data_IF_193963227460
#
_entry.id   IF_193963227460
#
_cell.length_a   1.000
_cell.length_b   1.000
_cell.length_c   1.000
_cell.angle_alpha   90.00
_cell.angle_beta   90.00
_cell.angle_gamma   90.00
#
_symmetry.space_group_name_H-M   'P 1'
#
loop_
_entity.id
_entity.type
_entity.pdbx_description
1 polymer ?
#
# COMPACT_ATOMS: atom_id res chain seq x y z
N UNK A 1 -6.77 -21.05 -6.40
CA UNK A 1 -5.53 -20.80 -5.66
C UNK A 1 -5.58 -21.78 -4.30
N UNK A 2 -4.37 -21.86 -3.71
CA UNK A 2 -4.32 -22.82 -2.17
C UNK A 2 -4.18 -21.31 -1.48
N UNK A 3 -4.54 -21.92 0.04
CA UNK A 3 -4.55 -21.01 1.33
C UNK A 3 -2.92 -20.80 1.20
N UNK A 4 -1.85 -21.38 1.07
CA UNK A 4 -0.58 -20.99 0.70
C UNK A 4 -0.11 -19.95 0.61
N UNK A 5 -0.74 -19.74 -1.28
CA UNK A 5 -0.17 -18.72 -2.18
C UNK A 5 -1.32 -17.71 -1.90
N UNK A 6 -2.12 -17.56 -1.44
CA UNK A 6 -3.72 -16.71 -0.93
C UNK A 6 -2.53 -16.09 0.57
N UNK A 7 -1.99 -16.53 1.49
CA UNK A 7 -0.99 -16.43 2.39
C UNK A 7 0.30 -15.23 1.69
N UNK A 8 1.11 -16.01 1.18
CA UNK A 8 1.87 -14.98 0.37
C UNK A 8 1.56 -13.62 -0.30
N UNK A 9 0.61 -13.41 -0.82
CA UNK A 9 0.38 -13.01 -1.44
C UNK A 9 0.01 -11.48 -0.77
N UNK A 10 -0.79 -12.42 -0.03
CA UNK A 10 -1.29 -11.21 1.61
C UNK A 10 -0.21 -10.66 1.89
N UNK A 11 1.17 -11.22 2.48
CA UNK A 11 2.17 -10.88 3.15
C UNK A 11 2.82 -9.99 2.30
N UNK A 12 3.37 -10.53 0.82
CA UNK A 12 3.59 -9.47 -0.29
C UNK A 12 3.29 -8.44 -0.33
N UNK A 13 1.85 -7.76 -0.48
CA UNK A 13 1.05 -6.68 -0.62
C UNK A 13 1.26 -5.76 0.51
N UNK A 14 1.19 -6.67 1.94
CA UNK A 14 1.28 -5.85 3.39
C UNK A 14 2.75 -5.43 3.61
N UNK A 15 3.77 -6.00 2.42
CA UNK A 15 5.20 -5.40 2.97
C UNK A 15 5.73 -3.96 2.81
N UNK A 16 5.00 -3.15 1.97
CA UNK A 16 4.93 -1.62 1.74
C UNK A 16 4.36 -1.17 2.85
N UNK A 17 3.21 -1.10 3.36
CA UNK A 17 2.11 -0.87 4.42
C UNK A 17 3.18 -1.06 5.84
N UNK A 18 3.72 -2.37 5.81
CA UNK A 18 4.92 -2.56 7.03
C UNK A 18 6.15 -1.54 6.84
N UNK A 19 6.87 -1.50 5.95
CA UNK A 19 7.90 -0.73 5.52
C UNK A 19 7.85 0.79 6.02
N UNK A 20 6.94 1.41 5.62
CA UNK A 20 5.82 2.83 5.85
C UNK A 20 5.44 2.88 7.30
N UNK A 21 5.10 1.65 7.86
CA UNK A 21 4.71 1.53 9.61
C UNK A 21 6.20 2.19 10.10
N UNK A 22 7.30 1.16 9.94
CA UNK A 22 8.23 1.12 10.54
C UNK A 22 8.78 2.35 10.12
N UNK A 23 9.12 2.86 9.60
CA UNK A 23 9.73 4.18 8.94
C UNK A 23 8.89 5.16 10.19
N UNK A 24 7.63 5.19 10.14
CA UNK A 24 6.78 6.15 11.11
C UNK A 24 7.16 5.80 12.35
N UNK A 25 7.39 4.75 12.90
CA UNK A 25 7.73 4.27 14.04
C UNK A 25 8.84 4.71 14.80
N UNK A 26 10.11 4.63 13.76
CA UNK A 26 11.44 5.21 14.17
C UNK A 26 11.20 6.58 14.17
N UNK A 27 10.43 7.40 13.16
CA UNK A 27 10.29 8.76 13.32
C UNK A 27 9.85 9.24 14.69
N UNK A 28 8.66 8.63 14.91
CA UNK A 28 7.39 9.35 16.40
C UNK A 28 8.37 8.62 17.58
N UNK A 29 8.58 9.86 18.13
CA UNK A 29 9.48 8.77 19.49
C UNK A 29 8.24 8.65 20.77
N UNK A 30 7.18 9.09 20.57
CA UNK A 30 5.49 8.56 21.55
C UNK A 30 4.70 8.00 21.29
N UNK A 31 4.97 7.20 20.05
CA UNK A 31 3.62 6.42 19.71
C UNK A 31 3.25 5.39 20.98
N UNK A 32 1.63 5.19 21.12
CA UNK A 32 1.07 4.86 21.81
C UNK A 32 0.70 3.64 21.32
N UNK A 33 -0.12 2.42 22.10
CA UNK A 33 -0.48 1.29 21.22
C UNK A 33 -1.73 1.75 20.33
N UNK A 34 -2.36 2.84 21.26
CA UNK A 34 -3.40 3.53 20.32
C UNK A 34 -3.59 4.20 18.62
N UNK A 35 -1.69 4.48 18.43
CA UNK A 35 -1.19 4.57 17.49
C UNK A 35 -1.01 3.78 16.70
N UNK A 36 -0.45 2.79 16.77
CA UNK A 36 -0.35 1.64 16.36
C UNK A 36 -1.77 0.51 15.81
N UNK A 37 -2.84 0.57 16.65
CA UNK A 37 -4.09 0.60 16.06
C UNK A 37 -4.42 1.04 15.26
N UNK A 38 -4.31 2.41 15.07
CA UNK A 38 -4.88 3.06 13.94
C UNK A 38 -4.00 2.96 12.86
N UNK A 39 -2.45 3.00 12.22
CA UNK A 39 -1.88 2.65 11.63
C UNK A 39 -2.33 1.22 10.77
N UNK A 40 -2.06 -0.13 12.05
CA UNK A 40 -2.97 -1.31 11.35
C UNK A 40 -4.25 -1.16 10.86
N UNK A 41 -5.23 -0.27 11.41
CA UNK A 41 -6.55 -0.19 11.00
C UNK A 41 -6.45 0.50 9.77
N UNK A 42 -6.03 1.85 9.66
CA UNK A 42 -5.78 2.29 7.99
C UNK A 42 -5.41 1.03 7.13
N UNK A 43 -3.90 0.53 6.99
CA UNK A 43 -3.52 -0.37 6.05
C UNK A 43 -4.61 -1.64 5.43
N UNK A 44 -4.88 -1.97 6.92
CA UNK A 44 -5.96 -3.10 7.11
C UNK A 44 -7.19 -3.23 5.72
N UNK A 45 -7.69 -1.90 6.56
CA UNK A 45 -8.64 -1.43 5.71
C UNK A 45 -8.51 -1.54 4.38
N UNK A 46 -7.99 -0.11 3.92
CA UNK A 46 -7.35 0.03 2.61
C UNK A 46 -6.83 -1.58 2.00
N UNK A 47 -6.31 -1.98 2.48
CA UNK A 47 -5.72 -3.01 1.77
C UNK A 47 -6.81 -4.43 1.93
N UNK A 48 -8.22 -3.83 2.47
CA UNK A 48 -8.97 -5.04 2.22
C UNK A 48 -9.88 -4.34 1.00
N UNK A 49 -10.42 -2.66 1.44
CA UNK A 49 -11.36 -2.48 0.05
C UNK A 49 -10.82 -2.22 -0.90
N UNK A 50 -9.62 -1.78 -1.33
CA UNK A 50 -8.31 -2.14 -2.84
C UNK A 50 -8.88 -2.96 -3.44
N UNK A 51 -8.41 -4.63 -2.98
CA UNK A 51 -8.88 -5.70 -3.91
C UNK A 51 -10.34 -6.13 -3.81
N UNK A 52 -11.27 -5.17 -3.09
CA UNK A 52 -12.25 -5.91 -3.57
C UNK A 52 -12.87 -4.77 -4.34
N UNK A 53 -12.42 -3.47 -4.47
CA UNK A 53 -12.32 -2.27 -5.68
C UNK A 53 -12.48 -3.02 -7.11
N UNK A 54 -10.97 -3.20 -7.04
CA UNK A 54 -10.40 -3.72 -7.95
C UNK A 54 -11.16 -5.34 -8.90
N UNK A 55 -11.63 -6.12 -7.60
CA UNK A 55 -12.43 -7.05 -8.42
C UNK A 55 -13.53 -6.58 -8.62
N UNK A 56 -14.37 -5.76 -8.66
CA UNK A 56 -15.40 -5.19 -8.94
C UNK A 56 -15.30 -4.13 -10.38
N UNK A 57 -14.30 -3.56 -10.67
CA UNK A 57 -13.58 -3.29 -11.68
C UNK A 57 -13.33 -3.91 -12.90
N UNK A 58 -12.71 -5.29 -12.42
CA UNK A 58 -12.37 -6.68 -13.07
C UNK A 58 -13.42 -7.32 -13.75
N UNK A 59 -14.40 -7.08 -12.58
CA UNK A 59 -15.99 -8.31 -12.78
C UNK A 59 -17.13 -7.48 -14.02
N UNK A 60 -16.87 -6.60 -13.86
CA UNK A 60 -17.39 -5.94 -14.57
C UNK A 60 -17.09 -5.46 -16.15
N UNK A 61 -15.61 -5.08 -16.42
CA UNK A 61 -15.22 -5.30 -17.59
C UNK A 61 -15.34 -6.93 -17.81
N UNK A 62 -15.56 -7.81 -17.10
CA UNK A 62 -15.85 -9.43 -17.75
C UNK A 62 -17.14 -9.34 -18.34
N UNK A 63 -17.68 -8.54 -18.08
CA UNK A 63 -19.45 -8.82 -18.43
C UNK A 63 -19.69 -7.84 -20.00
N UNK A 64 -18.55 -6.98 -20.12
CA UNK A 64 -18.79 -6.16 -21.60
C UNK A 64 -17.78 -6.48 -22.70
N UNK A 65 -16.86 -7.21 -22.22
CA UNK A 65 -15.49 -7.18 -22.97
C UNK A 65 -15.36 -8.54 -23.36
N UNK A 66 -16.30 -9.24 -23.59
CA UNK A 66 -16.16 -10.52 -24.50
C UNK A 66 -16.29 -9.83 -26.58
N UNK A 67 -15.87 -8.62 -26.60
CA UNK A 67 -16.11 -8.18 -28.06
C UNK A 67 -15.08 -7.13 -28.29
N UNK A 68 -14.40 -6.31 -27.11
CA UNK A 68 -13.50 -5.31 -27.04
C UNK A 68 -12.37 -5.31 -25.94
N UNK A 69 -11.34 -6.60 -25.83
CA UNK A 69 -10.75 -7.14 -25.18
C UNK A 69 -9.71 -6.56 -24.64
N UNK A 70 -9.01 -5.40 -25.87
CA UNK A 70 -7.90 -4.72 -26.15
C UNK A 70 -7.86 -3.66 -25.88
N UNK A 71 -9.36 -2.71 -25.79
CA UNK A 71 -8.85 -1.47 -25.94
C UNK A 71 -9.03 -0.61 -24.50
N UNK A 72 -10.32 -1.64 -23.37
CA UNK A 72 -10.22 -1.62 -22.29
C UNK A 72 -9.36 -1.83 -21.49
N UNK A 73 -8.51 -2.70 -21.43
CA UNK A 73 -6.79 -2.42 -20.76
C UNK A 73 -6.14 -1.62 -21.24
N UNK A 74 -5.97 -1.64 -22.55
CA UNK A 74 -5.33 0.29 -22.95
C UNK A 74 -5.49 1.38 -22.50
N UNK A 75 -7.00 1.81 -21.81
CA UNK A 75 -7.28 3.12 -21.08
C UNK A 75 -7.42 2.31 -19.40
N UNK A 76 -7.48 1.72 -18.92
CA UNK A 76 -7.32 1.38 -18.09
C UNK A 76 -5.50 1.69 -17.19
N UNK A 77 -5.22 0.80 -18.59
CA UNK A 77 -3.36 1.03 -18.31
C UNK A 77 -3.31 2.23 -18.52
N UNK A 78 -3.39 2.81 -19.24
CA UNK A 78 -3.68 4.46 -19.77
C UNK A 78 -4.22 5.40 -18.52
N UNK A 79 -5.00 5.31 -17.94
CA UNK A 79 -5.26 6.07 -17.12
C UNK A 79 -4.69 5.98 -15.50
N UNK A 80 -4.14 4.56 -15.09
CA UNK A 80 -3.08 4.68 -14.47
C UNK A 80 -2.21 5.41 -14.69
N UNK A 81 -1.42 5.27 -15.94
CA UNK A 81 -0.52 5.30 -15.79
C UNK A 81 -0.16 7.17 -16.78
N UNK A 82 -1.19 7.88 -16.77
CA UNK A 82 -1.61 9.27 -16.86
C UNK A 82 -2.32 10.01 -15.21
N UNK A 83 -2.48 9.53 -14.69
CA UNK A 83 -2.57 9.49 -12.88
C UNK A 83 -1.35 9.91 -12.77
N UNK A 84 -0.66 8.47 -12.64
CA UNK A 84 1.09 8.07 -12.51
C UNK A 84 2.21 9.12 -12.38
N UNK A 85 2.33 9.77 -14.24
CA UNK A 85 2.17 11.02 -14.89
C UNK A 85 1.91 12.16 -13.97
N UNK A 86 0.87 12.44 -14.24
CA UNK A 86 0.36 13.79 -13.01
C UNK A 86 0.92 13.97 -11.69
N UNK A 87 1.23 13.07 -11.30
CA UNK A 87 1.46 13.11 -9.42
C UNK A 87 2.78 12.73 -9.74
N UNK A 88 3.65 12.39 -10.57
CA UNK A 88 5.32 12.96 -10.68
C UNK A 88 5.45 14.43 -11.09
N UNK A 89 4.19 15.22 -11.74
CA UNK A 89 4.67 16.46 -11.58
C UNK A 89 4.06 17.38 -10.73
N UNK A 90 3.35 17.11 -9.34
CA UNK A 90 3.07 17.70 -8.54
C UNK A 90 3.90 17.66 -7.48
N UNK A 91 5.02 19.05 -7.70
CA UNK A 91 5.65 19.52 -6.51
C UNK A 91 5.48 20.01 -5.78
N UNK A 92 4.94 19.33 -4.41
CA UNK A 92 4.59 20.26 -3.17
C UNK A 92 6.05 19.54 -1.88
N UNK A 93 7.08 19.97 -2.49
CA UNK A 93 8.39 20.34 -1.82
C UNK A 93 7.69 21.35 -0.55
N UNK A 94 8.35 21.06 0.72
CA UNK A 94 8.42 21.76 2.33
C UNK A 94 7.14 21.47 2.64
N UNK A 95 7.63 20.51 3.48
CA UNK A 95 7.90 20.49 5.41
C UNK A 95 7.66 19.02 5.52
N UNK A 96 8.60 18.92 6.47
CA UNK A 96 8.90 17.30 7.36
C UNK A 96 7.55 17.18 8.00
N UNK A 97 6.63 16.45 8.04
CA UNK A 97 5.34 16.86 8.89
C UNK A 97 5.61 16.46 10.43
N UNK A 98 5.13 17.58 11.06
CA UNK A 98 5.69 17.03 12.65
C UNK A 98 4.61 16.07 13.06
N UNK A 99 4.80 15.47 14.19
CA UNK A 99 4.23 14.09 15.02
C UNK A 99 2.91 14.45 15.02
N UNK A 100 2.08 15.67 15.37
CA UNK A 100 0.50 15.44 14.82
C UNK A 100 0.47 15.28 13.71
N UNK A 101 1.19 15.95 12.64
CA UNK A 101 0.47 16.22 11.15
C UNK A 101 1.30 14.89 10.46
N UNK A 102 1.90 13.74 11.04
CA UNK A 102 1.74 12.55 10.55
C UNK A 102 0.97 11.67 10.56
N UNK A 103 -0.11 11.98 12.49
CA UNK A 103 -1.18 11.04 12.30
C UNK A 103 -2.68 11.90 12.13
N UNK A 104 -2.22 13.15 11.22
CA UNK A 104 -3.62 13.82 10.75
C UNK A 104 -4.06 12.57 10.00
N UNK A 105 -5.77 12.43 9.59
CA UNK A 105 -6.19 11.68 9.00
C UNK A 105 -6.09 11.86 7.72
N UNK A 106 -5.56 13.16 6.83
CA UNK A 106 -5.19 13.48 5.57
C UNK A 106 -3.85 12.67 4.78
N UNK A 107 -2.97 12.69 5.97
CA UNK A 107 -1.82 11.98 5.65
C UNK A 107 -1.58 10.50 5.79
N UNK A 108 -2.93 10.01 6.56
CA UNK A 108 -2.49 8.52 7.09
C UNK A 108 -3.52 8.17 6.06
N UNK A 109 -4.61 8.95 4.98
CA UNK A 109 -5.30 8.44 3.82
C UNK A 109 -4.30 8.06 2.90
N UNK A 110 -3.02 9.31 2.82
CA UNK A 110 -2.69 9.55 1.24
C UNK A 110 -1.59 8.14 1.69
N UNK A 111 -0.95 8.29 2.49
CA UNK A 111 -0.18 6.79 2.78
C UNK A 111 -0.42 5.76 2.72
N UNK A 112 -1.96 5.56 3.25
CA UNK A 112 -3.05 3.88 2.90
C UNK A 112 -3.07 3.92 1.61
N UNK A 113 -3.78 5.06 0.79
CA UNK A 113 -4.13 5.14 -0.71
C UNK A 113 -2.87 4.72 -1.61
N UNK A 114 -1.80 5.34 -1.28
CA UNK A 114 -0.44 5.24 -1.90
C UNK A 114 0.06 3.85 -1.76
N UNK A 115 0.21 3.58 -0.89
CA UNK A 115 0.36 1.98 -0.16
C UNK A 115 -0.75 0.27 -0.65
N UNK A 116 -1.97 1.25 -1.16
CA UNK A 116 -2.51 0.28 -1.36
C UNK A 116 -2.57 0.17 -3.14
N UNK A 117 -2.20 0.57 -3.59
CA UNK A 117 -2.27 0.59 -5.58
C UNK A 117 -2.00 -0.73 -5.99
N UNK A 118 -1.29 -1.46 -5.49
CA UNK A 118 -0.50 -2.71 -5.50
C UNK A 118 -1.98 -3.54 -5.27
N UNK A 119 -2.73 -3.16 -4.13
CA UNK A 119 -2.93 -4.23 -3.67
C UNK A 119 -4.69 -3.84 -4.66
N UNK A 120 -5.09 -2.91 -5.08
CA UNK A 120 -6.35 -2.50 -6.36
C UNK A 120 -5.84 -3.73 -7.41
N UNK A 121 -4.66 -3.39 -8.41
CA UNK A 121 -4.34 -4.33 -9.31
C UNK A 121 -4.41 -5.98 -9.05
N UNK A 122 -3.70 -6.04 -7.97
CA UNK A 122 -4.24 -7.59 -7.19
C UNK A 122 -5.74 -8.11 -7.40
N UNK A 123 -6.95 -7.32 -7.03
CA UNK A 123 -7.60 -7.28 -7.38
C UNK A 123 -8.44 -7.83 -8.41
N UNK A 124 -8.04 -6.93 -9.31
CA UNK A 124 -8.34 -7.12 -10.93
C UNK A 124 -7.95 -8.23 -11.27
N UNK A 125 -6.94 -8.48 -10.66
CA UNK A 125 -6.50 -10.41 -11.51
C UNK A 125 -7.48 -11.17 -10.81
N UNK A 126 -7.89 -11.18 -9.69
CA UNK A 126 -8.92 -12.19 -8.91
C UNK A 126 -9.64 -12.42 -9.70
N UNK A 127 -10.37 -11.10 -10.08
CA UNK A 127 -11.61 -10.96 -11.26
C UNK A 127 -11.45 -12.23 -12.29
N UNK A 128 -10.34 -11.82 -12.56
CA UNK A 128 -10.27 -12.63 -13.91
C UNK A 128 -9.87 -14.58 -13.74
N UNK A 129 -9.48 -14.94 -12.21
CA UNK A 129 -9.13 -16.46 -11.96
C UNK A 129 -10.24 -16.85 -11.46
N UNK A 130 -11.67 -16.28 -11.12
CA UNK A 130 -12.86 -17.16 -10.59
C UNK A 130 -12.77 -17.84 -9.65
N UNK A 131 -12.43 -18.72 -8.90
CA UNK A 131 -11.97 -19.49 -8.60
C UNK A 131 -11.97 -19.42 -6.78
N UNK A 132 -11.92 -18.30 -5.95
CA UNK A 132 -11.88 -17.77 -4.80
C UNK A 132 -13.23 -16.75 -4.41
N UNK A 133 -13.98 -17.06 -2.98
CA UNK A 133 -14.42 -16.26 -2.48
C UNK A 133 -13.73 -15.06 -2.65
N UNK A 134 -14.03 -13.86 -2.83
CA UNK A 134 -12.94 -11.95 -3.19
C UNK A 134 -12.76 -12.09 -1.29
N UNK A 135 -14.25 -11.88 -1.16
CA UNK A 135 -14.40 -11.66 0.73
C UNK A 135 -13.38 -12.50 1.60
N UNK A 136 -13.30 -13.59 1.44
CA UNK A 136 -12.43 -14.81 2.23
C UNK A 136 -10.47 -13.90 1.64
N UNK A 137 -10.43 -13.50 0.47
CA UNK A 137 -8.74 -13.25 -0.35
C UNK A 137 -8.81 -11.95 0.57
N UNK A 138 -9.66 -11.15 0.45
CA UNK A 138 -9.61 -9.76 1.15
C UNK A 138 -9.49 -10.03 2.67
N UNK A 139 -10.19 -10.78 2.98
CA UNK A 139 -10.05 -10.87 4.62
C UNK A 139 -8.74 -11.09 4.94
N UNK A 140 -8.30 -12.19 4.66
CA UNK A 140 -6.63 -12.61 4.79
C UNK A 140 -5.82 -11.24 4.39
N UNK A 141 -6.16 -10.89 3.52
CA UNK A 141 -4.63 -9.50 3.15
C UNK A 141 -5.17 -8.55 3.99
N UNK A 142 -6.15 -7.71 4.48
CA UNK A 142 -6.47 -6.81 5.46
C UNK A 142 -6.13 -7.13 7.05
N UNK A 143 -5.95 -8.20 7.14
CA UNK A 143 -6.06 -8.89 8.83
C UNK A 143 -4.18 -8.98 8.37
N UNK A 144 -3.89 -9.67 7.65
CA UNK A 144 -2.33 -9.52 7.38
C UNK A 144 -1.64 -8.27 7.64
N UNK A 145 -2.08 -6.97 6.71
CA UNK A 145 -1.75 -5.86 6.65
C UNK A 145 -2.06 -5.63 7.94
N UNK A 146 -3.06 -5.66 8.71
CA UNK A 146 -3.42 -5.01 9.92
C UNK A 146 -2.19 -5.54 11.35
N UNK A 147 -1.81 -6.86 10.79
CA UNK A 147 -0.72 -7.29 11.69
C UNK A 147 0.29 -6.97 11.94
N UNK A 148 1.02 -6.75 10.38
CA UNK A 148 2.08 -6.07 9.55
C UNK A 148 2.51 -4.49 10.39
N UNK A 149 1.04 -3.83 9.75
CA UNK A 149 1.63 -2.40 10.28
C UNK A 149 1.15 -2.32 11.66
N UNK A 150 0.83 -2.85 12.44
CA UNK A 150 1.01 -3.03 13.92
C UNK A 150 2.01 -2.88 14.27
N UNK A 151 2.45 -4.53 13.95
CA UNK A 151 4.13 -4.90 14.19
C UNK A 151 4.96 -3.68 13.80
N UNK A 152 4.99 -3.49 12.57
CA UNK A 152 5.94 -2.37 12.09
C UNK A 152 6.03 -1.12 12.34
N UNK A 153 5.12 -0.53 13.04
CA UNK A 153 5.24 0.70 13.83
C UNK A 153 5.76 0.33 15.48
N UNK A 154 5.53 -0.61 15.47
CA UNK A 154 5.79 -0.90 17.61
C UNK A 154 7.44 -1.69 17.32
N UNK A 155 8.06 -2.17 16.56
CA UNK A 155 9.21 -2.67 16.12
C UNK A 155 10.24 -1.30 15.71
N UNK A 156 9.30 -0.23 14.98
CA UNK A 156 10.19 0.86 14.63
C UNK A 156 10.46 2.06 15.60
N UNK A 157 9.18 1.61 16.61
CA UNK A 157 9.25 2.49 18.11
C UNK A 157 10.24 2.25 18.95
N UNK A 158 10.29 0.36 18.98
CA UNK A 158 11.27 -0.23 19.98
C UNK A 158 13.17 0.25 19.36
N UNK A 159 13.22 0.99 17.99
CA UNK A 159 14.29 0.83 17.41
C UNK A 159 14.46 2.07 17.41
N UNK A 160 13.75 3.12 17.40
CA UNK A 160 13.91 4.72 17.28
C UNK A 160 15.16 5.41 18.15
N UNK A 161 14.87 4.80 19.24
CA UNK A 161 15.70 5.38 20.66
C UNK A 161 17.05 4.87 20.33
N UNK A 162 17.49 3.82 19.96
CA UNK A 162 18.85 3.36 19.29
C UNK A 162 19.20 4.15 18.56
N UNK A 163 18.30 4.86 17.67
CA UNK A 163 19.24 5.78 16.34
C UNK A 163 18.70 7.37 17.13
N UNK A 164 18.22 7.08 17.56
CA UNK A 164 18.01 8.96 17.91
C UNK A 164 18.57 9.81 16.83
N UNK A 165 19.47 10.06 16.29
CA UNK A 165 20.65 10.82 16.09
C UNK A 165 20.58 10.20 14.41
N UNK A 166 20.45 9.74 14.43
CA UNK A 166 20.17 8.91 12.55
C UNK A 166 19.01 8.79 12.10
N UNK A 167 17.57 8.09 13.03
CA UNK A 167 16.56 7.79 12.82
C UNK A 167 15.66 8.66 11.98
N UNK A 168 15.89 9.99 12.18
CA UNK A 168 15.47 10.76 10.86
C UNK A 168 16.31 10.66 9.99
N UNK A 169 17.65 10.46 9.30
CA UNK A 169 18.29 10.05 8.28
C UNK A 169 17.74 8.76 7.77
N UNK A 170 17.95 7.67 8.69
CA UNK A 170 17.06 6.20 8.11
C UNK A 170 16.06 6.23 7.69
N UNK A 171 15.07 6.59 8.55
CA UNK A 171 13.44 6.72 7.48
C UNK A 171 13.47 7.63 6.60
N UNK A 172 13.95 8.54 6.36
CA UNK A 172 14.04 9.67 5.08
C UNK A 172 14.51 8.40 3.71
N UNK A 173 16.10 8.02 4.21
CA UNK A 173 16.60 7.30 3.39
C UNK A 173 16.28 6.07 2.76
N UNK A 174 14.97 5.52 3.95
CA UNK A 174 14.40 4.10 3.73
C UNK A 174 12.97 4.82 2.55
N UNK A 175 12.54 5.93 3.50
CA UNK A 175 11.67 6.29 2.53
C UNK A 175 11.94 6.56 0.82
N UNK A 176 12.70 7.46 0.67
CA UNK A 176 13.65 7.78 0.00
C UNK A 176 14.19 6.53 -1.21
N UNK A 177 14.14 5.41 -0.11
CA UNK A 177 14.67 4.03 -0.93
C UNK A 177 13.67 3.44 -1.39
N UNK A 178 12.41 3.51 -0.96
CA UNK A 178 11.37 2.72 -1.75
C UNK A 178 10.40 3.71 -2.67
N UNK A 179 10.84 5.02 -2.51
CA UNK A 179 10.47 6.25 -3.97
C UNK A 179 11.28 5.75 -4.81
N UNK A 180 12.71 5.32 -4.55
CA UNK A 180 13.43 5.24 -5.70
C UNK A 180 13.25 3.50 -6.47
N UNK A 181 13.17 2.90 -5.36
CA UNK A 181 12.73 1.40 -5.45
C UNK A 181 11.15 0.98 -6.49
N UNK A 182 10.31 2.00 -6.16
CA UNK A 182 9.04 1.97 -7.04
C UNK A 182 9.27 2.54 -8.72
N UNK A 183 10.61 3.70 -8.48
CA UNK A 183 10.89 4.27 -9.46
C UNK A 183 11.57 3.77 -10.45
N UNK A 184 12.32 2.73 -9.69
CA UNK A 184 13.21 1.61 -10.78
C UNK A 184 12.54 0.44 -10.72
N UNK A 185 11.90 -0.03 -10.10
CA UNK A 185 10.97 -0.95 -10.60
C UNK A 185 9.85 -0.74 -11.42
N UNK A 186 9.24 0.46 -11.71
CA UNK A 186 8.52 0.70 -12.87
C UNK A 186 9.43 1.02 -14.22
N UNK A 187 10.94 1.96 -13.80
CA UNK A 187 11.57 1.87 -15.12
C UNK A 187 12.23 1.05 -16.22
N UNK A 188 12.78 0.36 -15.12
CA UNK A 188 13.44 -0.84 -15.34
C UNK A 188 12.88 -2.56 -15.59
N UNK A 189 11.85 -2.49 -14.51
CA UNK A 189 10.90 -3.77 -14.68
C UNK A 189 9.80 -3.70 -14.95
N UNK A 190 8.92 -2.76 -15.37
CA UNK A 190 7.96 -2.58 -15.79
C UNK A 190 7.57 -2.89 -17.26
N UNK A 191 7.95 -4.12 -17.72
CA UNK A 191 7.27 -4.76 -18.84
C UNK A 191 5.81 -5.43 -19.04
#
# INVERSE_FOLDING_TARGET
MSFIELFLIAVSLAMDAFAVSVSNGLILPNVKKRDAVTFGLYFGLFQFFMPVIGYFLGSKLTKYVQQFDHWIAFILLGIIGFNMIKESFSDDEDDIPKEKEILKVKNMTMLAIATSIDALAVGVTFAFIGNISIFFACSVIGIVAFALSYAGLMIGKKIGPFFKTYAERIGGLVLIGMGIKILVQHIFFGG
#
